data_IF_514142594971
#
_entry.id   IF_514142594971
#
_cell.length_a   1.000
_cell.length_b   1.000
_cell.length_c   1.000
_cell.angle_alpha   90.00
_cell.angle_beta   90.00
_cell.angle_gamma   90.00
#
_symmetry.space_group_name_H-M   'P 1'
#
loop_
_entity.id
_entity.type
_entity.pdbx_description
1 polymer ?
#
# COMPACT_ATOMS: atom_id res chain seq x y z
N UNK A 1 -5.26 -26.32 11.29
CA UNK A 1 -6.48 -26.32 11.10
C UNK A 1 -6.80 -24.86 12.34
N UNK A 2 -6.35 -25.13 13.52
CA UNK A 2 -7.11 -23.43 14.29
C UNK A 2 -6.28 -22.50 13.63
N UNK A 3 -4.60 -22.39 13.62
CA UNK A 3 -4.66 -21.57 13.26
C UNK A 3 -4.89 -21.14 11.73
N UNK A 4 -5.04 -21.89 10.39
CA UNK A 4 -5.65 -21.76 9.40
C UNK A 4 -6.84 -20.57 9.63
N UNK A 5 -7.69 -21.64 10.48
CA UNK A 5 -9.07 -20.62 10.48
C UNK A 5 -9.16 -19.48 11.34
N UNK A 6 -8.37 -19.28 11.92
CA UNK A 6 -8.18 -18.01 12.51
C UNK A 6 -7.84 -17.01 11.37
N UNK A 7 -6.89 -16.84 10.71
CA UNK A 7 -6.19 -15.82 9.78
C UNK A 7 -7.12 -15.92 8.67
N UNK A 8 -7.82 -16.81 7.85
CA UNK A 8 -9.06 -17.38 7.15
C UNK A 8 -10.16 -16.21 7.38
N UNK A 9 -10.48 -16.40 8.76
CA UNK A 9 -11.44 -15.61 8.83
C UNK A 9 -11.40 -14.05 9.56
N UNK A 10 -9.92 -13.87 9.77
CA UNK A 10 -9.25 -12.61 9.99
C UNK A 10 -9.44 -11.81 8.78
N UNK A 11 -8.65 -12.34 7.37
CA UNK A 11 -8.52 -11.92 6.07
C UNK A 11 -9.81 -11.79 5.31
N UNK A 12 -10.91 -12.74 5.43
CA UNK A 12 -12.35 -12.70 5.06
C UNK A 12 -13.05 -11.22 5.84
N UNK A 13 -12.99 -11.05 6.99
CA UNK A 13 -13.47 -9.75 7.73
C UNK A 13 -12.66 -8.63 7.38
N UNK A 14 -11.06 -8.95 7.40
CA UNK A 14 -10.37 -7.57 6.76
C UNK A 14 -10.70 -6.92 5.41
N UNK A 15 -10.80 -7.72 4.31
CA UNK A 15 -11.37 -7.53 3.14
C UNK A 15 -12.47 -6.89 2.79
N UNK A 16 -13.77 -7.68 4.10
CA UNK A 16 -14.86 -7.28 4.08
C UNK A 16 -14.95 -5.50 3.92
N UNK A 17 -14.26 -5.41 5.43
CA UNK A 17 -13.95 -3.92 6.23
C UNK A 17 -13.45 -2.75 4.92
N UNK A 18 -12.32 -3.50 4.29
CA UNK A 18 -11.75 -2.66 3.62
C UNK A 18 -12.26 -2.12 2.22
N UNK A 19 -13.09 -3.37 1.55
CA UNK A 19 -13.74 -3.06 0.47
C UNK A 19 -15.39 -2.15 0.87
N UNK A 20 -16.02 -2.45 1.64
CA UNK A 20 -17.01 -1.59 2.20
C UNK A 20 -16.95 -0.61 2.80
N UNK A 21 -16.21 -0.39 3.49
CA UNK A 21 -15.82 1.03 4.25
C UNK A 21 -15.17 1.85 3.57
N UNK A 22 -14.18 1.20 2.34
CA UNK A 22 -13.72 2.27 1.40
C UNK A 22 -14.69 2.33 0.29
N UNK A 23 -15.93 1.41 -0.30
CA UNK A 23 -16.79 2.20 -0.91
C UNK A 23 -17.89 3.02 0.09
N UNK A 24 -18.22 2.52 1.01
CA UNK A 24 -18.95 3.86 1.48
C UNK A 24 -18.52 5.44 1.69
N UNK A 25 -17.00 5.09 1.64
CA UNK A 25 -15.95 6.87 1.60
C UNK A 25 -16.05 7.52 0.65
N UNK A 26 -15.80 6.50 -0.50
CA UNK A 26 -16.08 7.07 -1.69
C UNK A 26 -17.16 7.65 -2.30
N UNK A 27 -18.58 6.47 -1.88
CA UNK A 27 -19.88 7.20 -2.01
C UNK A 27 -20.26 8.23 -1.61
N UNK A 28 -19.45 8.47 0.15
CA UNK A 28 -20.01 9.81 0.68
C UNK A 28 -19.42 11.32 -0.11
N UNK A 29 -17.77 10.84 -0.18
CA UNK A 29 -17.14 11.76 -0.85
C UNK A 29 -17.88 12.39 -2.40
N UNK A 30 -17.90 11.43 -3.03
CA UNK A 30 -18.80 12.01 -4.37
C UNK A 30 -20.26 12.67 -4.17
N UNK A 31 -20.76 12.19 -3.35
CA UNK A 31 -22.38 13.03 -2.57
C UNK A 31 -22.01 13.92 -2.07
N UNK A 32 -20.83 14.82 -1.56
CA UNK A 32 -20.27 15.81 -1.10
C UNK A 32 -20.79 16.87 -1.91
N UNK A 33 -21.18 18.12 -2.23
CA UNK A 33 -21.42 19.01 -2.75
C UNK A 33 -20.30 19.68 -2.66
N UNK A 34 -19.88 20.17 -3.80
CA UNK A 34 -18.43 21.18 -3.60
C UNK A 34 -18.78 22.75 -3.98
N UNK A 35 -19.21 23.03 -2.79
CA UNK A 35 -20.23 24.42 -3.29
C UNK A 35 -19.19 25.69 -4.25
N UNK A 36 -17.75 25.61 -4.12
CA UNK A 36 -16.86 26.68 -4.73
C UNK A 36 -16.16 25.97 -5.68
N UNK A 37 -16.01 26.35 -7.03
CA UNK A 37 -15.56 26.41 -8.02
C UNK A 37 -14.08 27.40 -7.84
N UNK A 38 -13.06 26.40 -7.56
CA UNK A 38 -11.62 27.52 -6.89
C UNK A 38 -10.60 27.24 -8.89
N UNK A 39 -10.89 28.05 -9.24
CA UNK A 39 -9.37 27.92 -9.89
C UNK A 39 -8.30 28.05 -9.67
N UNK A 40 -7.66 26.73 -10.10
CA UNK A 40 -6.41 26.89 -9.97
C UNK A 40 -5.02 27.71 -10.89
N UNK A 41 -4.94 28.94 -10.90
CA UNK A 41 -4.38 29.68 -12.01
C UNK A 41 -3.00 29.13 -12.05
N UNK A 42 -1.82 29.01 -12.77
CA UNK A 42 -2.11 28.84 -14.63
C UNK A 42 -3.07 27.50 -14.75
N UNK A 43 -4.01 27.22 -14.97
CA UNK A 43 -4.91 25.69 -15.47
C UNK A 43 -4.44 25.97 -16.81
N UNK A 44 -4.62 24.86 -17.37
CA UNK A 44 -4.42 24.65 -18.85
C UNK A 44 -5.83 25.18 -19.35
N UNK A 45 -5.84 25.59 -20.43
CA UNK A 45 -6.48 25.99 -21.32
C UNK A 45 -7.35 25.01 -22.34
N UNK A 46 -6.51 23.85 -22.76
CA UNK A 46 -6.83 22.80 -23.68
C UNK A 46 -7.55 21.16 -23.01
N UNK A 47 -7.95 20.72 -23.46
CA UNK A 47 -8.14 19.01 -22.63
C UNK A 47 -6.75 18.48 -22.69
N UNK A 48 -5.83 18.33 -23.70
CA UNK A 48 -4.62 18.03 -23.45
C UNK A 48 -3.85 18.67 -22.76
N UNK A 49 -3.65 19.99 -22.49
CA UNK A 49 -2.82 20.48 -21.13
C UNK A 49 -3.40 19.67 -19.97
N UNK A 50 -4.64 19.69 -20.01
CA UNK A 50 -5.26 19.48 -18.23
C UNK A 50 -4.42 17.59 -18.19
N UNK A 51 -4.51 16.98 -19.39
CA UNK A 51 -4.42 15.68 -19.50
C UNK A 51 -2.89 15.74 -18.93
N UNK A 52 -2.37 16.16 -19.69
CA UNK A 52 -0.60 16.31 -19.29
C UNK A 52 -0.24 16.78 -18.03
N UNK A 53 -0.64 17.48 -17.14
CA UNK A 53 -0.93 18.64 -16.10
C UNK A 53 -1.15 17.32 -15.24
N UNK A 54 -1.81 16.94 -15.54
CA UNK A 54 -2.48 15.40 -14.33
C UNK A 54 -1.86 14.33 -14.20
N UNK A 55 -1.22 13.74 -15.69
CA UNK A 55 -0.32 12.96 -15.76
C UNK A 55 1.21 13.27 -14.69
N UNK A 56 2.01 14.57 -15.38
CA UNK A 56 2.88 14.95 -14.39
C UNK A 56 2.63 14.73 -12.55
N UNK A 57 1.18 15.04 -12.29
CA UNK A 57 1.51 15.52 -11.03
C UNK A 57 1.24 13.61 -10.44
N UNK A 58 0.08 12.87 -10.94
CA UNK A 58 -0.02 11.48 -10.66
C UNK A 58 1.45 11.02 -10.63
N UNK A 59 2.08 10.92 -11.87
CA UNK A 59 3.50 10.12 -12.21
C UNK A 59 4.33 10.36 -11.86
N UNK A 60 4.67 12.11 -11.60
CA UNK A 60 6.16 12.30 -10.93
C UNK A 60 5.99 13.19 -9.84
N UNK A 61 4.78 13.48 -9.59
CA UNK A 61 4.24 15.11 -8.23
C UNK A 61 4.97 15.94 -8.39
N UNK A 62 4.74 16.17 -9.59
CA UNK A 62 5.64 17.71 -10.14
C UNK A 62 5.07 18.88 -8.78
N UNK A 63 4.01 19.09 -8.61
CA UNK A 63 3.99 19.56 -7.42
C UNK A 63 4.54 19.96 -6.14
N UNK A 64 4.69 18.57 -5.99
CA UNK A 64 5.65 18.30 -4.54
C UNK A 64 7.12 18.01 -4.85
N UNK A 65 7.18 18.29 -6.49
CA UNK A 65 8.88 18.61 -6.31
C UNK A 65 9.19 19.84 -6.54
N UNK A 66 8.56 20.50 -6.91
CA UNK A 66 8.51 22.07 -6.79
C UNK A 66 8.71 22.51 -5.09
N UNK A 67 8.36 21.97 -4.40
CA UNK A 67 8.09 22.53 -2.76
C UNK A 67 8.54 21.82 -1.97
N UNK A 68 9.35 20.51 -2.36
CA UNK A 68 10.50 19.58 -1.11
C UNK A 68 10.72 18.92 -2.13
N UNK A 69 11.83 18.88 -2.17
CA UNK A 69 12.74 18.01 -3.26
C UNK A 69 13.25 16.62 -2.14
N UNK A 70 13.12 16.31 -1.09
CA UNK A 70 13.79 15.26 -0.05
C UNK A 70 12.31 15.16 0.08
N UNK A 71 10.48 15.23 0.39
CA UNK A 71 9.51 14.86 0.42
C UNK A 71 9.24 14.13 -1.04
N UNK A 72 9.55 14.82 -2.00
CA UNK A 72 9.66 14.36 -3.08
C UNK A 72 9.88 12.73 -3.77
N UNK A 73 11.83 12.74 -3.30
CA UNK A 73 12.35 12.09 -3.39
C UNK A 73 11.52 10.30 -2.98
N UNK A 74 11.47 10.83 -1.42
CA UNK A 74 11.13 9.79 -0.50
C UNK A 74 9.97 9.62 -0.53
N UNK A 75 9.10 10.20 -1.05
CA UNK A 75 7.63 10.09 -1.67
C UNK A 75 7.54 9.06 -2.69
N UNK A 76 8.15 9.14 -3.76
CA UNK A 76 8.23 8.99 -5.05
C UNK A 76 8.92 7.71 -5.00
N UNK A 77 9.62 7.68 -4.19
CA UNK A 77 10.73 5.93 -3.89
C UNK A 77 9.62 4.85 -3.57
N UNK A 78 9.09 5.70 -2.49
CA UNK A 78 8.12 5.03 -1.32
C UNK A 78 6.72 4.57 -2.37
N UNK A 79 6.15 5.17 -3.17
CA UNK A 79 5.28 4.52 -4.26
C UNK A 79 4.82 4.16 -5.33
N UNK A 80 6.20 4.40 -5.32
CA UNK A 80 6.57 3.51 -6.63
C UNK A 80 6.97 1.94 -6.54
N UNK A 81 7.28 2.14 -5.36
CA UNK A 81 8.15 0.62 -4.82
C UNK A 81 6.72 0.22 -4.48
N UNK A 82 5.72 1.04 -4.28
CA UNK A 82 4.93 -0.30 -3.25
C UNK A 82 4.02 -0.48 -4.34
N UNK A 83 4.24 0.30 -5.54
CA UNK A 83 3.11 -0.21 -6.71
C UNK A 83 3.62 -1.42 -7.16
N UNK A 84 5.09 -1.85 -7.28
CA UNK A 84 6.03 -2.69 -7.84
C UNK A 84 5.75 -4.11 -6.88
N UNK A 85 5.94 -3.77 -5.75
CA UNK A 85 5.35 -4.94 -4.44
C UNK A 85 3.85 -5.31 -4.70
N UNK A 86 3.14 -4.54 -5.02
CA UNK A 86 1.43 -5.21 -4.71
C UNK A 86 1.64 -5.74 -6.65
N UNK A 87 1.88 -4.99 -7.53
CA UNK A 87 2.12 -5.69 -8.40
C UNK A 87 2.49 -7.07 -8.42
N UNK A 88 3.67 -7.35 -8.01
CA UNK A 88 4.14 -8.59 -7.56
C UNK A 88 3.39 -9.34 -6.59
N UNK A 89 3.03 -9.03 -5.29
CA UNK A 89 1.79 -10.13 -4.72
C UNK A 89 0.51 -10.38 -5.79
N UNK A 90 0.19 -10.00 -6.68
CA UNK A 90 -0.74 -10.70 -7.80
C UNK A 90 -0.45 -11.94 -8.00
N UNK A 91 0.86 -12.43 -7.98
CA UNK A 91 1.32 -13.58 -8.29
C UNK A 91 0.73 -14.71 -6.99
N UNK A 92 0.59 -14.30 -5.68
CA UNK A 92 -0.43 -15.12 -5.18
C UNK A 92 -1.96 -15.19 -4.75
N UNK A 93 -2.63 -14.57 -6.10
CA UNK A 93 -3.61 -14.51 -6.05
C UNK A 93 -3.81 -14.95 -7.36
N UNK A 94 -3.21 -15.15 -8.38
CA UNK A 94 -3.26 -15.86 -9.82
C UNK A 94 -3.14 -16.71 -10.15
N UNK A 95 -3.45 -17.96 -10.73
CA UNK A 95 -3.66 -19.44 -10.55
C UNK A 95 -3.71 -19.80 -12.05
N UNK A 96 -3.28 -19.95 -13.51
CA UNK A 96 -1.94 -19.79 -13.72
C UNK A 96 -1.50 -17.98 -13.55
N UNK A 97 -0.17 -17.84 -13.31
CA UNK A 97 0.24 -16.39 -12.90
C UNK A 97 0.45 -16.09 -14.44
N UNK A 98 0.16 -14.80 -14.65
CA UNK A 98 0.17 -14.16 -15.75
C UNK A 98 1.77 -13.63 -16.66
N UNK A 99 2.40 -14.23 -17.22
CA UNK A 99 3.31 -14.18 -18.03
C UNK A 99 4.52 -13.22 -17.31
N UNK A 100 3.88 -11.57 -17.69
CA UNK A 100 4.39 -10.21 -16.88
C UNK A 100 4.52 -10.38 -15.58
N UNK A 101 3.82 -10.78 -14.68
CA UNK A 101 4.08 -10.71 -13.42
C UNK A 101 5.31 -11.67 -13.06
N UNK A 102 5.24 -12.97 -14.04
CA UNK A 102 6.32 -13.37 -13.70
C UNK A 102 7.65 -12.94 -14.01
N UNK A 103 7.79 -12.23 -15.12
CA UNK A 103 8.66 -11.08 -15.91
C UNK A 103 9.42 -9.87 -14.96
N UNK A 104 8.23 -9.48 -14.17
CA UNK A 104 8.66 -8.17 -13.15
C UNK A 104 9.60 -8.90 -11.30
N UNK A 105 8.89 -10.42 -11.61
CA UNK A 105 9.36 -10.95 -9.70
C UNK A 105 10.92 -10.95 -9.49
N UNK A 106 11.98 -10.48 -10.22
CA UNK A 106 13.73 -10.29 -9.72
C UNK A 106 13.49 -9.31 -9.36
N UNK A 107 12.61 -7.97 -9.54
CA UNK A 107 12.76 -7.03 -8.98
C UNK A 107 12.31 -6.54 -7.49
N UNK A 108 11.33 -7.65 -7.29
CA UNK A 108 11.01 -7.74 -5.44
C UNK A 108 11.40 -7.43 -4.61
N UNK A 109 12.66 -7.51 -4.66
CA UNK A 109 13.49 -7.93 -3.23
C UNK A 109 14.37 -5.94 -3.57
N UNK A 110 14.29 -5.42 -4.25
CA UNK A 110 14.55 -4.05 -4.72
C UNK A 110 13.71 -3.17 -4.38
N UNK A 111 12.40 -3.60 -4.99
CA UNK A 111 11.39 -2.93 -4.61
C UNK A 111 10.54 -2.61 -3.13
N UNK A 112 11.14 -4.10 -2.49
CA UNK A 112 10.72 -3.76 -0.74
C UNK A 112 11.99 -3.28 0.01
N UNK A 113 13.08 -2.75 -0.19
CA UNK A 113 13.92 -2.20 0.25
C UNK A 113 13.90 -0.62 -0.01
N UNK A 114 13.94 -0.59 -1.72
CA UNK A 114 13.42 1.12 -1.92
C UNK A 114 12.28 1.35 -1.49
N UNK A 115 11.12 0.79 -0.87
CA UNK A 115 9.45 1.00 -0.13
C UNK A 115 10.15 0.93 1.48
N UNK A 116 10.99 0.24 1.75
CA UNK A 116 11.25 0.43 3.24
C UNK A 116 11.96 2.16 3.48
N UNK A 117 13.36 2.00 2.47
CA UNK A 117 13.58 3.17 2.75
C UNK A 117 13.10 4.71 2.27
N UNK A 118 12.08 5.07 1.41
CA UNK A 118 11.24 5.80 1.07
C UNK A 118 10.38 5.91 2.74
N UNK A 119 10.24 4.99 2.73
CA UNK A 119 9.24 5.27 4.22
C UNK A 119 9.69 5.49 5.04
N UNK A 120 11.15 5.28 5.75
CA UNK A 120 11.99 5.31 6.72
C UNK A 120 12.52 6.96 6.74
N UNK A 121 13.02 7.39 5.45
CA UNK A 121 13.00 8.67 4.96
C UNK A 121 11.51 9.63 5.51
N UNK A 122 10.65 8.92 5.01
CA UNK A 122 9.67 10.20 5.17
C UNK A 122 9.47 10.20 6.86
N UNK A 123 9.14 8.93 7.51
CA UNK A 123 9.40 8.89 9.22
C UNK A 123 10.65 10.06 9.97
N UNK A 124 11.95 9.56 9.35
CA UNK A 124 12.89 10.86 9.57
C UNK A 124 12.49 12.09 9.61
N UNK A 125 11.67 12.65 8.57
CA UNK A 125 11.45 13.87 7.64
C UNK A 125 10.39 14.00 8.98
N UNK A 126 9.37 13.65 9.43
CA UNK A 126 8.17 13.78 10.25
C UNK A 126 8.72 14.39 11.15
N UNK A 127 9.82 13.62 11.79
CA UNK A 127 10.49 13.79 13.38
C UNK A 127 11.47 15.20 13.25
N UNK A 128 12.17 14.90 12.40
CA UNK A 128 13.05 16.05 12.47
C UNK A 128 13.03 17.45 12.07
N UNK A 129 11.96 17.63 10.93
CA UNK A 129 11.54 18.79 10.64
C UNK A 129 10.58 19.57 11.85
N UNK A 130 10.77 20.72 12.02
CA UNK A 130 9.66 21.15 13.11
C UNK A 130 8.43 21.50 12.94
N UNK A 131 7.84 21.87 11.53
CA UNK A 131 7.44 22.43 10.69
C UNK A 131 6.37 21.31 10.47
N UNK A 132 6.89 20.21 10.42
CA UNK A 132 6.15 18.81 9.71
C UNK A 132 5.68 17.74 11.26
N UNK A 133 6.63 18.32 12.25
CA UNK A 133 6.64 17.66 13.54
C UNK A 133 5.52 18.24 14.55
N UNK A 134 5.12 19.44 14.20
CA UNK A 134 4.36 20.38 15.12
C UNK A 134 2.68 20.23 14.23
N UNK A 135 2.64 19.85 12.91
CA UNK A 135 1.38 19.44 12.23
C UNK A 135 1.29 18.19 12.50
N UNK A 136 1.89 17.02 13.03
CA UNK A 136 1.79 15.74 12.97
C UNK A 136 1.05 15.02 14.21
N UNK A 137 0.14 14.57 13.84
CA UNK A 137 -0.58 13.48 14.50
C UNK A 137 -0.30 11.91 15.05
N UNK A 138 -0.51 11.71 15.75
CA UNK A 138 0.16 10.28 16.30
C UNK A 138 -0.14 8.99 15.36
N UNK A 139 -1.50 9.29 15.09
CA UNK A 139 -1.62 8.43 13.79
C UNK A 139 -1.00 8.21 12.57
N UNK A 140 -0.32 9.46 12.55
CA UNK A 140 0.72 9.76 11.21
C UNK A 140 2.09 8.78 11.89
N UNK A 141 2.35 8.79 12.75
CA UNK A 141 3.74 7.83 12.92
C UNK A 141 3.06 6.46 13.02
N UNK A 142 1.84 6.27 13.62
CA UNK A 142 1.52 4.54 13.69
C UNK A 142 1.54 4.31 12.10
N UNK A 143 0.59 4.69 11.16
CA UNK A 143 0.68 3.92 9.74
C UNK A 143 2.20 4.14 9.10
N UNK A 144 2.97 4.86 9.31
CA UNK A 144 4.26 4.71 9.10
C UNK A 144 5.07 3.47 9.47
N UNK A 145 5.00 3.62 10.71
CA UNK A 145 5.67 2.35 11.44
C UNK A 145 5.14 0.82 11.43
N UNK A 146 3.58 0.96 11.04
CA UNK A 146 2.94 -0.28 10.28
C UNK A 146 3.30 -0.64 8.90
N UNK A 147 3.28 0.64 8.13
CA UNK A 147 4.02 0.21 6.56
C UNK A 147 5.18 -0.50 6.49
N UNK A 148 6.04 0.52 7.58
CA UNK A 148 7.57 0.00 7.50
C UNK A 148 7.53 -1.68 7.92
N UNK A 149 6.65 -1.91 9.19
CA UNK A 149 6.75 -3.61 9.53
C UNK A 149 6.50 -4.34 8.59
N UNK A 150 5.17 -3.71 7.90
CA UNK A 150 4.73 -4.45 6.61
C UNK A 150 5.89 -5.10 5.69
N UNK A 151 6.47 -3.99 5.11
CA UNK A 151 7.52 -4.24 4.30
C UNK A 151 8.95 -4.72 4.47
N UNK A 152 9.26 -4.36 5.93
CA UNK A 152 10.59 -5.36 6.67
C UNK A 152 10.28 -6.21 6.73
N UNK A 153 9.04 -6.50 7.57
CA UNK A 153 8.35 -8.26 7.42
C UNK A 153 8.07 -9.07 5.93
N UNK A 154 8.12 -8.27 4.86
CA UNK A 154 7.90 -8.76 3.48
C UNK A 154 9.73 -9.20 3.11
N UNK A 155 10.32 -8.35 3.21
CA UNK A 155 11.96 -8.37 2.52
C UNK A 155 12.52 -9.28 3.71
N UNK A 156 12.51 -9.69 4.84
CA UNK A 156 13.26 -10.00 5.58
C UNK A 156 12.61 -11.50 5.49
N UNK A 157 11.12 -12.12 4.95
CA UNK A 157 10.91 -13.50 4.30
C UNK A 157 11.63 -14.34 3.54
N UNK A 158 12.19 -12.74 2.76
CA UNK A 158 12.79 -13.21 1.34
C UNK A 158 14.45 -13.35 1.48
N UNK A 159 14.87 -12.97 2.50
CA UNK A 159 16.16 -12.44 2.42
C UNK A 159 17.05 -13.35 3.91
N UNK A 160 15.77 -13.70 4.82
CA UNK A 160 16.74 -14.68 6.22
C UNK A 160 15.78 -16.08 6.18
N UNK A 161 14.34 -15.50 6.31
CA UNK A 161 13.52 -16.62 7.06
C UNK A 161 13.01 -17.54 5.99
N UNK A 162 13.06 -17.45 4.65
CA UNK A 162 12.60 -18.26 2.91
C UNK A 162 11.65 -19.35 3.29
N UNK A 163 10.08 -18.47 4.01
CA UNK A 163 9.28 -18.59 3.92
C UNK A 163 8.44 -20.19 3.09
N UNK A 164 8.18 -20.83 3.22
CA UNK A 164 7.11 -21.67 1.94
C UNK A 164 6.01 -20.93 1.24
N UNK A 165 6.59 -20.51 0.36
CA UNK A 165 5.88 -19.43 -0.42
C UNK A 165 4.77 -20.06 -1.83
N UNK A 166 4.94 -21.58 -1.80
CA UNK A 166 4.12 -22.58 -2.38
C UNK A 166 2.73 -22.84 -1.15
N UNK A 167 2.55 -23.14 0.08
CA UNK A 167 1.88 -23.26 1.04
C UNK A 167 1.23 -22.02 0.75
N UNK A 168 1.98 -20.99 0.75
CA UNK A 168 1.33 -19.76 0.95
C UNK A 168 0.65 -19.19 -0.10
N UNK A 169 0.52 -19.50 -1.36
CA UNK A 169 0.12 -19.53 -2.60
C UNK A 169 -1.29 -20.23 -2.36
N UNK A 170 -1.06 -21.46 -2.21
CA UNK A 170 -2.15 -22.94 -1.92
C UNK A 170 -3.10 -22.44 -1.19
N UNK A 171 -3.00 -21.75 0.44
CA UNK A 171 -3.70 -20.58 1.07
C UNK A 171 -4.59 -19.90 0.32
N UNK A 172 -3.68 -18.83 -0.29
CA UNK A 172 -4.24 -17.61 -0.61
C UNK A 172 -5.29 -18.13 -1.96
N UNK A 173 -5.02 -18.98 -2.33
CA UNK A 173 -6.12 -19.02 -3.71
C UNK A 173 -6.81 -20.17 -3.16
N UNK A 174 -6.60 -20.86 -1.96
CA UNK A 174 -8.07 -21.53 -1.15
C UNK A 174 -8.97 -20.37 -0.77
N UNK A 175 -8.38 -19.13 -0.16
CA UNK A 175 -9.09 -18.74 0.24
C UNK A 175 -10.48 -18.32 -1.03
N UNK A 176 -9.87 -17.55 -2.26
CA UNK A 176 -10.69 -17.15 -3.16
C UNK A 176 -11.89 -18.46 -3.71
N UNK A 177 -11.24 -20.05 -3.58
CA UNK A 177 -12.14 -20.89 -3.56
C UNK A 177 -12.81 -21.28 -2.71
N UNK A 178 -12.60 -21.34 -2.21
CA UNK A 178 -13.99 -21.52 -0.50
C UNK A 178 -13.48 -22.66 -0.14
N UNK A 179 -12.34 -23.33 -0.60
CA UNK A 179 -11.29 -24.12 0.12
C UNK A 179 -10.24 -24.09 0.82
N UNK A 180 -10.62 -24.40 1.85
CA UNK A 180 -9.39 -23.47 2.89
C UNK A 180 -8.31 -24.81 3.04
N UNK A 181 -6.63 -24.29 2.38
CA UNK A 181 -5.43 -25.05 2.47
C UNK A 181 -4.55 -24.27 3.66
N UNK A 182 -3.99 -25.39 4.21
CA UNK A 182 -3.24 -25.31 5.71
C UNK A 182 -2.53 -23.95 5.27
N UNK A 183 -2.62 -23.04 6.24
CA UNK A 183 -1.13 -22.02 6.30
C UNK A 183 -0.03 -22.89 7.04
N UNK A 184 0.97 -21.85 6.86
CA UNK A 184 2.33 -22.35 6.75
C UNK A 184 2.68 -21.54 7.72
N UNK A 185 2.85 -22.22 9.07
CA UNK A 185 3.32 -22.21 10.45
C UNK A 185 4.50 -20.74 10.54
N UNK A 186 5.14 -20.27 9.83
CA UNK A 186 6.51 -19.71 9.80
C UNK A 186 5.94 -18.24 10.38
N UNK A 187 7.07 -18.27 11.72
CA UNK A 187 6.56 -16.56 12.28
C UNK A 187 7.22 -15.52 11.48
N UNK A 188 7.68 -15.36 10.76
CA UNK A 188 7.84 -14.26 9.92
C UNK A 188 6.34 -13.48 9.33
N UNK A 189 5.75 -15.24 8.49
CA UNK A 189 4.73 -14.65 7.25
C UNK A 189 3.35 -14.71 8.70
N UNK A 190 3.58 -14.95 9.69
CA UNK A 190 2.43 -14.39 10.59
C UNK A 190 2.39 -12.81 10.91
N UNK A 191 3.34 -12.34 11.41
CA UNK A 191 3.48 -10.92 11.98
C UNK A 191 3.32 -10.41 10.13
N UNK A 192 3.44 -10.88 9.55
CA UNK A 192 3.67 -9.90 8.13
C UNK A 192 1.78 -10.14 7.80
N UNK A 193 1.18 -10.98 7.89
CA UNK A 193 -0.16 -11.05 7.55
C UNK A 193 -0.96 -10.63 8.73
N UNK A 194 -0.78 -10.74 10.10
CA UNK A 194 -1.36 -9.49 10.83
C UNK A 194 -1.20 -8.34 10.64
N UNK A 195 -0.05 -7.74 10.60
CA UNK A 195 0.15 -6.27 10.16
C UNK A 195 -0.75 -5.88 8.88
N UNK A 196 -0.56 -6.89 8.10
CA UNK A 196 -1.68 -6.75 6.62
C UNK A 196 -3.13 -6.54 7.20
N UNK A 197 -3.43 -7.57 7.65
CA UNK A 197 -4.90 -7.78 7.88
C UNK A 197 -5.06 -6.11 8.99
N UNK A 198 -4.25 -5.99 9.66
CA UNK A 198 -4.83 -4.18 11.19
C UNK A 198 -4.47 -3.10 9.50
N UNK A 199 -3.61 -3.53 8.63
CA UNK A 199 -3.90 -2.58 7.78
C UNK A 199 -5.31 -2.93 6.95
N UNK A 200 -5.76 -3.51 6.88
CA UNK A 200 -7.01 -3.36 5.53
C UNK A 200 -7.89 -3.13 6.58
N UNK A 201 -8.12 -3.71 8.18
CA UNK A 201 -9.17 -3.11 8.93
C UNK A 201 -9.01 -1.57 8.77
N UNK A 202 -8.38 -1.04 9.56
CA UNK A 202 -7.92 0.56 9.44
C UNK A 202 -7.47 1.47 8.24
N UNK A 203 -7.68 0.99 7.37
CA UNK A 203 -7.57 1.79 5.92
C UNK A 203 -8.80 2.81 5.83
N UNK A 204 -10.04 2.46 5.55
CA UNK A 204 -11.07 3.10 5.44
C UNK A 204 -11.06 4.37 6.69
N UNK A 205 -10.76 4.10 7.68
CA UNK A 205 -10.50 5.16 8.54
C UNK A 205 -9.63 5.87 8.81
N UNK A 206 -8.41 5.48 7.49
CA UNK A 206 -7.01 6.48 8.30
C UNK A 206 -7.14 7.36 7.20
N UNK A 207 -6.15 8.76 7.13
CA UNK A 207 -5.53 8.83 5.76
C UNK A 207 -5.35 8.08 4.23
N UNK A 208 -5.11 6.98 4.54
CA UNK A 208 -4.62 6.16 3.01
C UNK A 208 -5.67 5.82 2.26
N UNK A 209 -6.72 6.94 2.92
CA UNK A 209 -8.20 6.70 1.82
C UNK A 209 -7.98 7.98 0.39
N UNK A 210 -6.71 7.70 0.45
CA UNK A 210 -6.06 9.36 -0.57
C UNK A 210 -5.91 7.90 -1.92
N UNK A 211 -5.62 6.93 -1.97
CA UNK A 211 -4.78 5.45 -2.76
C UNK A 211 -6.46 5.23 -3.93
N UNK A 212 -7.45 5.32 -3.23
CA UNK A 212 -8.98 5.12 -4.67
C UNK A 212 -9.16 6.29 -5.51
N UNK A 213 -8.13 7.38 -5.51
CA UNK A 213 -8.36 8.94 -6.26
C UNK A 213 -9.10 9.41 -5.83
#
# INVERSE_FOLDING_TARGET
MILTAIFAMGLYLAVLVLVVGTAFRVVHYVRIPVPLVIPTTPAPITRTGVVVRLLREVVFFESLFKGSKWTWLFGWVFHFAMLMVLLEHLRYVSEPVWLWIVAIQWIGLYAGIAMCLGLVGLAVRRVVVDRIRYISAPSDHLMLLLLVGIGASGVGMKVFWHTDIVALKAFVIGLIRFDWQPLPGDPALLVHLSLVIVLMLIFPFSKLLHAPG
#
